data_IF_141145208086
#
_entry.id   IF_141145208086
#
_cell.length_a   1.000
_cell.length_b   1.000
_cell.length_c   1.000
_cell.angle_alpha   90.00
_cell.angle_beta   90.00
_cell.angle_gamma   90.00
#
_symmetry.space_group_name_H-M   'P 1'
#
loop_
_entity.id
_entity.type
_entity.pdbx_description
1 polymer ?
#
# COMPACT_ATOMS: atom_id res chain seq x y z
N UNK A 1 11.46 -6.60 3.13
CA UNK A 1 11.32 -5.91 4.34
C UNK A 1 10.35 -6.12 5.13
N UNK A 2 10.26 -5.82 6.61
CA UNK A 2 9.34 -5.84 7.46
C UNK A 2 8.57 -4.79 7.82
N UNK A 3 7.69 -4.53 8.04
CA UNK A 3 6.95 -3.22 7.53
C UNK A 3 7.88 -1.88 8.70
N UNK A 4 7.89 -3.11 9.89
CA UNK A 4 8.90 -2.29 10.98
C UNK A 4 10.00 -1.40 9.89
N UNK A 5 10.82 -2.23 9.25
CA UNK A 5 11.78 -1.85 8.66
C UNK A 5 11.25 -0.47 7.67
N UNK A 6 10.26 -0.73 7.27
CA UNK A 6 10.20 0.42 5.97
C UNK A 6 9.30 1.40 7.28
N UNK A 7 9.22 1.29 8.33
CA UNK A 7 8.40 2.53 8.82
C UNK A 7 9.94 3.71 9.33
N UNK A 8 11.14 2.65 9.95
CA UNK A 8 11.65 3.22 10.50
C UNK A 8 12.65 4.06 9.29
N UNK A 9 12.87 3.22 7.58
CA UNK A 9 13.02 4.28 6.96
C UNK A 9 13.04 5.28 6.14
N UNK A 10 11.34 5.47 6.64
CA UNK A 10 10.70 7.01 6.51
C UNK A 10 10.91 7.66 8.25
N UNK A 11 10.25 7.14 8.76
CA UNK A 11 10.42 8.36 10.14
C UNK A 11 11.60 8.93 10.57
N UNK A 12 12.67 8.20 10.30
CA UNK A 12 14.07 9.37 10.44
C UNK A 12 14.60 10.36 9.76
N UNK A 13 13.93 10.29 8.60
CA UNK A 13 14.68 11.62 7.75
C UNK A 13 13.63 12.63 7.96
N UNK A 14 11.74 12.17 8.31
CA UNK A 14 10.70 13.48 8.65
C UNK A 14 11.04 13.79 9.70
N UNK A 15 11.46 13.12 10.95
CA UNK A 15 11.46 13.30 12.08
C UNK A 15 12.75 14.20 12.46
N UNK A 16 13.58 14.24 11.82
CA UNK A 16 15.38 14.89 11.43
C UNK A 16 15.65 16.10 10.55
N UNK A 17 14.44 16.17 9.97
CA UNK A 17 14.29 17.35 8.66
C UNK A 17 15.30 18.43 8.72
N UNK A 18 15.68 19.13 10.00
CA UNK A 18 16.42 19.85 10.57
C UNK A 18 18.16 19.49 10.42
N UNK A 19 18.06 18.50 10.99
CA UNK A 19 19.53 17.65 10.38
C UNK A 19 19.97 17.45 9.31
N UNK A 20 19.08 16.60 8.91
CA UNK A 20 18.99 16.46 7.06
C UNK A 20 19.34 17.92 6.24
N UNK A 21 19.23 18.53 6.11
CA UNK A 21 19.29 19.94 6.02
C UNK A 21 20.53 20.60 6.14
N UNK A 22 21.05 20.57 7.92
CA UNK A 22 22.20 20.71 7.80
C UNK A 22 23.78 20.38 7.28
N UNK A 23 23.06 18.34 6.93
CA UNK A 23 24.06 17.86 6.13
C UNK A 23 23.93 17.85 4.86
N UNK A 24 23.15 19.06 4.00
CA UNK A 24 22.59 19.15 3.03
C UNK A 24 22.01 18.26 1.55
N UNK A 25 21.19 17.18 3.18
CA UNK A 25 20.67 16.04 2.55
C UNK A 25 19.01 16.98 2.27
N UNK A 26 18.60 16.77 0.79
CA UNK A 26 17.09 16.74 0.52
C UNK A 26 16.15 15.98 1.22
N UNK A 27 15.30 16.43 1.89
CA UNK A 27 14.18 15.60 2.66
C UNK A 27 13.22 14.43 2.02
N UNK A 28 13.23 13.71 2.02
CA UNK A 28 11.96 12.52 1.43
C UNK A 28 10.77 13.56 1.50
N UNK A 29 10.39 13.85 -0.12
CA UNK A 29 9.20 14.57 -0.30
C UNK A 29 7.83 13.20 -0.30
N UNK A 30 8.12 12.31 -0.66
CA UNK A 30 6.97 11.05 -0.72
C UNK A 30 8.00 9.49 -1.41
N UNK A 31 7.03 8.70 -0.84
CA UNK A 31 7.55 7.31 -1.40
C UNK A 31 6.36 6.87 -2.26
N UNK A 32 6.47 5.64 -3.22
CA UNK A 32 5.73 5.03 -3.52
C UNK A 32 6.01 3.70 -3.00
N UNK A 33 4.73 2.98 -2.80
CA UNK A 33 4.31 1.70 -2.17
C UNK A 33 4.29 0.83 -3.31
N UNK A 34 4.44 -0.36 -3.81
CA UNK A 34 4.74 -1.23 -4.81
C UNK A 34 4.29 -2.22 -4.54
N UNK A 35 3.35 -3.60 -5.36
CA UNK A 35 4.36 -4.91 -4.82
C UNK A 35 2.92 -5.37 -5.41
N UNK A 36 2.48 -7.18 -4.87
CA UNK A 36 0.99 -7.46 -4.90
C UNK A 36 0.13 -6.93 -4.02
N UNK A 37 -0.98 -7.29 -4.97
CA UNK A 37 -2.08 -7.04 -4.20
C UNK A 37 -2.10 -7.79 -2.84
N UNK A 38 -3.15 -6.90 -2.12
CA UNK A 38 -3.21 -7.52 -0.59
C UNK A 38 -2.39 -7.56 0.57
N UNK A 39 -0.95 -7.09 0.40
CA UNK A 39 0.03 -7.68 0.81
C UNK A 39 0.21 -6.60 1.71
N UNK A 40 -0.73 -5.28 1.83
CA UNK A 40 -0.47 -4.32 3.43
C UNK A 40 -0.04 -3.28 3.07
N UNK A 41 -0.39 -2.47 1.51
CA UNK A 41 0.28 -1.52 1.42
C UNK A 41 -0.62 -0.23 2.06
N UNK A 42 -1.80 0.08 2.30
CA UNK A 42 -2.66 0.50 2.70
C UNK A 42 -2.75 0.68 4.49
N UNK A 43 -2.19 -0.57 4.69
CA UNK A 43 -1.93 -0.59 6.08
C UNK A 43 -0.52 -0.02 7.01
N UNK A 44 0.29 -0.28 5.66
CA UNK A 44 1.34 0.61 6.23
C UNK A 44 1.47 1.72 6.31
N UNK A 45 0.59 2.90 5.11
CA UNK A 45 -0.02 4.23 4.55
C UNK A 45 -0.47 4.69 6.39
N UNK A 46 -1.51 3.97 6.74
CA UNK A 46 -1.88 4.06 8.00
C UNK A 46 -1.41 4.21 9.22
N UNK A 47 -0.15 3.19 9.18
CA UNK A 47 0.23 2.45 10.61
C UNK A 47 1.63 4.09 10.46
N UNK A 48 1.75 4.24 9.51
CA UNK A 48 2.99 5.47 9.19
C UNK A 48 2.43 6.59 9.52
N UNK A 49 1.86 7.28 9.08
CA UNK A 49 0.58 8.54 9.63
C UNK A 49 0.38 8.39 11.01
N UNK A 50 -0.37 7.30 11.98
CA UNK A 50 -0.41 7.67 12.92
C UNK A 50 0.99 7.64 14.16
N UNK A 51 2.01 6.59 13.30
CA UNK A 51 3.35 6.56 14.19
C UNK A 51 3.64 8.55 14.20
N UNK A 52 4.11 9.06 13.03
CA UNK A 52 4.90 10.42 13.02
C UNK A 52 3.50 11.38 13.67
N UNK A 53 2.43 11.06 14.19
CA UNK A 53 0.96 11.86 14.78
C UNK A 53 0.72 12.95 13.11
N UNK A 54 0.38 12.61 12.07
CA UNK A 54 -0.11 13.28 10.81
C UNK A 54 -1.08 13.11 10.76
N UNK A 55 -2.25 14.08 10.38
CA UNK A 55 -3.27 13.88 9.81
C UNK A 55 -3.34 13.33 8.35
N UNK A 56 -4.28 12.23 8.23
CA UNK A 56 -4.65 11.23 7.37
C UNK A 56 -5.06 11.63 6.22
N UNK A 57 -4.72 11.68 5.14
CA UNK A 57 -5.91 11.91 3.97
C UNK A 57 -6.16 10.72 3.16
N UNK A 58 -6.86 9.66 2.60
CA UNK A 58 -6.98 8.29 1.85
C UNK A 58 -7.59 9.21 0.61
N UNK A 59 -6.96 8.81 -0.35
CA UNK A 59 -7.46 8.95 -1.82
C UNK A 59 -7.71 8.07 -3.00
N UNK A 60 -8.62 7.79 -3.15
CA UNK A 60 -9.02 6.68 -4.50
C UNK A 60 -9.17 7.40 -5.70
N UNK A 61 -9.09 6.67 -6.90
CA UNK A 61 -9.38 7.44 -8.13
C UNK A 61 -10.84 7.78 -8.12
N UNK A 62 -11.49 7.27 -7.59
CA UNK A 62 -13.01 7.65 -7.38
C UNK A 62 -13.14 9.19 -7.03
N UNK A 63 -11.83 9.26 -6.46
CA UNK A 63 -13.10 10.79 -4.94
C UNK A 63 -12.18 11.98 -6.28
N UNK A 64 -11.37 11.79 -6.96
CA UNK A 64 -10.73 12.42 -7.76
C UNK A 64 -11.64 12.58 -8.96
N UNK A 65 -12.21 11.66 -9.57
CA UNK A 65 -13.09 11.36 -10.83
C UNK A 65 -14.07 12.27 -10.73
N UNK A 66 -14.26 13.09 -11.84
CA UNK A 66 -15.39 14.06 -12.35
C UNK A 66 -16.02 14.19 -13.30
N UNK A 67 -17.13 14.54 -14.05
CA UNK A 67 -17.69 14.64 -15.05
C UNK A 67 -17.73 15.88 -16.06
N UNK A 68 -17.44 16.72 -15.35
CA UNK A 68 -17.59 18.56 -15.36
C UNK A 68 -15.83 18.30 -15.79
N UNK A 69 -15.54 19.15 -16.96
CA UNK A 69 -14.18 19.73 -17.23
C UNK A 69 -13.25 20.44 -16.69
N UNK A 70 -12.39 20.19 -16.48
CA UNK A 70 -11.34 20.87 -15.05
C UNK A 70 -12.31 20.46 -14.02
N UNK A 71 -12.88 19.55 -13.70
CA UNK A 71 -13.26 19.23 -11.89
C UNK A 71 -12.80 18.48 -11.15
N UNK A 72 -11.64 17.48 -12.24
CA UNK A 72 -10.88 16.53 -11.23
C UNK A 72 -9.49 17.55 -11.10
N UNK A 73 -8.98 18.61 -11.58
CA UNK A 73 -8.18 19.31 -11.67
C UNK A 73 -8.31 20.68 -10.38
N UNK A 74 -9.73 20.55 -10.09
CA UNK A 74 -10.00 21.56 -8.43
C UNK A 74 -9.98 21.05 -7.81
N UNK A 75 -10.57 19.10 -7.94
CA UNK A 75 -10.78 18.53 -6.47
C UNK A 75 -9.40 18.22 -6.04
N UNK A 76 -7.87 17.88 -6.81
CA UNK A 76 -6.79 18.14 -6.67
C UNK A 76 -6.55 19.08 -5.94
N UNK A 77 -6.39 20.63 -6.19
CA UNK A 77 -6.23 21.52 -5.77
C UNK A 77 -6.78 21.44 -4.22
N UNK A 78 -7.67 21.81 -4.08
CA UNK A 78 -8.50 21.31 -2.87
C UNK A 78 -8.29 20.51 -1.88
N UNK A 79 -7.68 19.21 -2.37
CA UNK A 79 -6.78 17.88 -1.74
C UNK A 79 -5.33 18.63 -0.95
N UNK A 80 -5.04 19.01 -1.75
CA UNK A 80 -3.99 19.67 -1.48
C UNK A 80 -3.80 21.06 -0.23
N UNK A 81 -5.00 21.59 -0.91
CA UNK A 81 -4.95 22.78 -0.07
C UNK A 81 -5.80 22.27 1.74
N UNK A 82 -6.74 21.33 1.24
CA UNK A 82 -7.04 20.57 2.70
C UNK A 82 -6.18 19.77 3.66
N UNK A 83 -5.22 19.38 2.88
CA UNK A 83 -3.84 19.13 3.15
C UNK A 83 -3.09 20.14 4.19
N UNK A 84 -2.68 21.18 3.71
CA UNK A 84 -2.02 21.99 4.00
C UNK A 84 -2.49 22.61 5.37
N UNK A 85 -4.10 23.30 5.51
CA UNK A 85 -4.70 23.71 6.77
C UNK A 85 -4.61 22.63 7.67
N UNK A 86 -4.41 21.22 7.57
CA UNK A 86 -4.29 20.29 8.46
C UNK A 86 -2.66 20.05 8.60
N UNK A 87 -1.89 20.62 8.04
CA UNK A 87 -0.40 20.04 8.45
C UNK A 87 0.11 19.99 9.74
N UNK A 88 0.85 19.25 10.13
CA UNK A 88 1.59 18.05 8.93
C UNK A 88 0.46 16.89 8.66
N UNK A 89 0.32 16.36 7.80
CA UNK A 89 -0.61 15.57 6.75
C UNK A 89 0.25 14.42 6.05
N UNK A 90 -0.04 13.51 5.92
CA UNK A 90 0.19 12.57 5.22
C UNK A 90 -1.22 12.41 4.09
N UNK A 91 -0.91 12.55 2.79
CA UNK A 91 -1.84 11.72 1.82
C UNK A 91 -1.78 10.62 1.44
N UNK A 92 -2.33 9.72 1.47
CA UNK A 92 -2.21 8.32 0.72
C UNK A 92 -2.88 8.31 -0.54
N UNK A 93 -2.14 7.90 -1.31
CA UNK A 93 -2.86 7.82 -3.05
C UNK A 93 -3.25 6.23 -3.12
N UNK A 94 -3.76 5.50 -3.25
CA UNK A 94 -4.45 4.42 -3.11
C UNK A 94 -4.06 4.16 -4.89
N UNK A 95 -4.20 3.16 -5.38
CA UNK A 95 -4.20 2.96 -7.06
C UNK A 95 -3.53 4.08 -7.96
N UNK A 96 -2.50 4.18 -7.27
CA UNK A 96 -2.03 5.69 -8.32
C UNK A 96 -1.49 5.57 -9.78
N UNK A 97 -1.90 4.15 -10.21
CA UNK A 97 -1.79 4.01 -11.20
C UNK A 97 -2.82 4.27 -12.41
N UNK A 98 -4.14 4.32 -11.70
CA UNK A 98 -5.08 4.57 -12.31
C UNK A 98 -5.22 6.33 -12.46
N UNK A 99 -4.84 6.80 -11.45
CA UNK A 99 -4.80 8.34 -11.67
C UNK A 99 -3.49 9.10 -12.33
N UNK A 100 -2.43 8.49 -12.77
CA UNK A 100 -1.40 8.89 -13.23
C UNK A 100 -0.70 7.48 -14.07
N UNK A 101 -1.57 7.16 -15.09
CA UNK A 101 -1.21 6.15 -15.99
C UNK A 101 -0.02 7.00 -17.09
N UNK A 102 0.56 5.99 -17.26
CA UNK A 102 1.80 6.02 -18.46
C UNK A 102 0.88 7.21 -19.62
N UNK A 103 1.89 7.91 -19.81
CA UNK A 103 1.41 8.76 -21.57
C UNK A 103 1.74 7.63 -22.78
N UNK A 104 0.72 7.16 -22.85
CA UNK A 104 0.44 6.25 -24.86
C UNK A 104 0.35 7.98 -25.74
N UNK A 105 1.41 7.92 -26.39
CA UNK A 105 1.51 9.33 -27.29
C UNK A 105 -0.17 8.76 -28.49
N UNK A 106 -0.20 7.75 -28.73
CA UNK A 106 -1.64 7.95 -29.97
C UNK A 106 -3.16 8.60 -29.19
N UNK A 107 -3.41 8.31 -27.84
CA UNK A 107 -4.77 8.48 -27.11
C UNK A 107 -4.42 9.54 -26.35
N UNK A 108 -3.83 10.67 -26.52
CA UNK A 108 -3.82 11.41 -25.22
C UNK A 108 -4.82 12.83 -25.70
N UNK A 109 -6.37 12.63 -24.84
CA UNK A 109 -6.83 13.34 -24.59
C UNK A 109 -6.27 14.46 -23.33
N UNK A 110 -6.29 15.93 -24.21
CA UNK A 110 -5.60 17.03 -23.86
C UNK A 110 -6.11 17.59 -22.09
N UNK A 111 -7.52 17.01 -21.67
CA UNK A 111 -7.79 17.17 -20.78
C UNK A 111 -7.26 16.06 -19.77
N UNK A 112 -6.74 14.94 -20.07
CA UNK A 112 -6.33 14.10 -18.93
C UNK A 112 -4.86 14.82 -18.86
N UNK A 113 -3.88 14.91 -19.62
CA UNK A 113 -2.97 15.42 -19.46
C UNK A 113 -2.87 16.90 -18.65
N UNK A 114 -3.61 17.66 -18.69
CA UNK A 114 -3.84 18.34 -18.07
C UNK A 114 -4.08 18.59 -16.18
N UNK A 115 -4.59 17.08 -16.27
CA UNK A 115 -4.96 16.58 -14.92
C UNK A 115 -4.13 15.85 -14.31
N UNK A 116 -3.27 15.58 -15.25
CA UNK A 116 -1.90 14.47 -14.77
C UNK A 116 -0.33 15.56 -14.50
N UNK A 117 -0.45 16.64 -15.37
CA UNK A 117 -0.23 18.12 -15.14
C UNK A 117 -0.38 18.40 -13.45
N UNK A 118 -1.52 19.08 -12.83
CA UNK A 118 -1.74 19.25 -12.05
C UNK A 118 -1.25 18.72 -10.60
N UNK A 119 -1.51 17.43 -10.89
CA UNK A 119 -1.04 16.43 -9.59
C UNK A 119 0.37 16.59 -9.43
N UNK A 120 1.50 16.14 -10.71
CA UNK A 120 3.09 16.51 -10.60
C UNK A 120 3.18 17.65 -9.79
N UNK A 121 2.15 19.06 -10.31
CA UNK A 121 2.83 20.48 -9.67
C UNK A 121 2.33 20.33 -8.51
N UNK A 122 1.28 20.24 -7.69
CA UNK A 122 0.98 19.51 -6.76
C UNK A 122 1.54 18.72 -5.92
N UNK A 123 2.45 18.08 -6.28
CA UNK A 123 3.23 17.13 -5.19
C UNK A 123 4.50 17.35 -5.77
N UNK A 124 5.19 18.44 -6.11
CA UNK A 124 6.44 18.95 -5.75
C UNK A 124 6.41 19.76 -4.58
N UNK A 125 7.48 19.53 -3.77
CA UNK A 125 8.07 20.15 -2.55
C UNK A 125 7.14 20.25 -1.78
N UNK A 126 6.40 18.89 -1.78
CA UNK A 126 4.86 18.83 -0.30
C UNK A 126 5.87 18.71 0.51
N UNK A 127 6.85 18.35 1.21
CA UNK A 127 7.68 18.65 2.15
C UNK A 127 7.70 19.55 3.21
N UNK A 128 8.47 20.96 2.13
CA UNK A 128 7.97 22.53 2.70
C UNK A 128 6.27 22.59 3.16
N UNK A 129 5.46 22.09 2.48
CA UNK A 129 4.07 22.70 3.29
C UNK A 129 3.71 21.33 4.17
N UNK A 130 4.65 20.90 4.84
CA UNK A 130 4.92 20.05 5.81
C UNK A 130 3.06 18.84 5.67
N UNK A 131 3.70 18.46 4.38
CA UNK A 131 2.41 17.23 3.83
C UNK A 131 3.43 16.45 2.96
N UNK A 132 3.81 15.09 3.47
CA UNK A 132 4.49 14.40 3.20
C UNK A 132 3.29 12.88 2.56
N UNK A 133 3.60 12.69 0.83
CA UNK A 133 3.37 11.55 -0.22
C UNK A 133 3.14 10.18 -0.13
N UNK A 134 2.31 9.34 0.38
CA UNK A 134 2.60 8.26 0.05
C UNK A 134 1.50 7.47 -1.10
N UNK A 135 2.35 7.00 -2.13
CA UNK A 135 1.52 6.65 -3.67
C UNK A 135 1.50 4.97 -2.97
N UNK A 136 0.61 4.20 -3.52
CA UNK A 136 0.30 2.53 -3.80
C UNK A 136 -0.22 2.35 -5.01
N UNK A 137 0.65 1.18 -5.79
CA UNK A 137 0.31 0.80 -7.06
C UNK A 137 0.09 -1.06 -6.61
N UNK A 138 -0.36 -1.71 -7.69
CA UNK A 138 -0.12 -2.76 -8.15
C UNK A 138 0.66 -3.59 -9.34
N UNK A 139 1.01 -1.73 -9.96
CA UNK A 139 1.11 -1.64 -11.31
C UNK A 139 2.27 -0.81 -11.56
N UNK A 140 3.86 -1.05 -10.96
CA UNK A 140 4.53 0.08 -11.25
C UNK A 140 5.01 0.03 -12.81
N UNK A 141 4.78 -0.64 -12.86
CA UNK A 141 5.42 -0.69 -14.73
C UNK A 141 4.40 1.00 -15.79
N UNK A 142 3.00 0.55 -15.29
CA UNK A 142 1.85 1.40 -16.17
C UNK A 142 2.04 2.96 -15.40
N UNK A 143 2.54 3.03 -14.45
CA UNK A 143 2.68 4.46 -13.92
C UNK A 143 3.70 5.70 -14.43
N UNK A 144 2.91 7.03 -15.20
CA UNK A 144 3.70 8.03 -15.30
C UNK A 144 5.18 8.27 -14.81
N UNK A 145 6.82 7.95 -15.41
CA UNK A 145 7.75 8.04 -14.71
C UNK A 145 7.89 9.38 -13.87
N UNK A 146 7.73 10.93 -14.66
CA UNK A 146 7.67 11.97 -14.31
C UNK A 146 7.24 11.89 -12.70
N UNK A 147 6.61 10.78 -12.33
CA UNK A 147 6.10 10.95 -10.71
C UNK A 147 7.28 10.39 -9.77
N UNK A 148 8.24 9.45 -10.19
CA UNK A 148 9.49 8.96 -9.63
C UNK A 148 10.46 9.70 -9.39
N UNK A 149 10.28 11.25 -10.38
CA UNK A 149 11.59 12.34 -10.05
C UNK A 149 11.46 12.86 -8.89
N UNK A 150 12.98 13.44 -8.36
CA UNK A 150 13.10 13.76 -6.98
C UNK A 150 12.64 14.93 -6.85
N UNK A 151 11.88 15.40 -5.38
CA UNK A 151 11.21 16.25 -5.16
C UNK A 151 9.52 15.47 -5.53
N UNK A 152 9.34 14.52 -5.55
CA UNK A 152 8.31 14.44 -5.64
C UNK A 152 8.25 12.49 -4.93
N UNK A 153 8.22 11.35 -5.71
CA UNK A 153 7.95 10.16 -5.09
C UNK A 153 9.55 9.85 -4.89
N UNK A 154 10.45 10.51 -3.95
CA UNK A 154 11.82 10.15 -4.31
C UNK A 154 12.39 8.73 -3.76
N UNK A 155 11.75 7.56 -3.60
CA UNK A 155 12.06 6.09 -3.16
C UNK A 155 10.86 5.49 -3.25
N UNK A 156 11.46 4.65 -4.23
CA UNK A 156 9.94 3.49 -4.55
C UNK A 156 10.52 1.95 -3.17
N UNK A 157 9.47 1.45 -2.93
CA UNK A 157 9.70 0.35 -1.75
C UNK A 157 8.80 -0.82 -2.11
N UNK A 158 9.35 -2.01 -2.72
CA UNK A 158 8.60 -3.12 -2.58
C UNK A 158 8.23 -3.49 -1.51
N UNK A 159 6.68 -3.85 -1.62
CA UNK A 159 6.17 -4.69 0.09
C UNK A 159 5.31 -6.23 -1.00
N UNK A 160 6.40 -6.96 -0.70
CA UNK A 160 5.96 -8.52 -0.94
C UNK A 160 5.11 -9.35 -0.13
N UNK A 161 5.07 -10.70 -0.73
CA UNK A 161 4.08 -11.22 0.35
C UNK A 161 4.84 -11.36 1.42
N UNK A 162 4.05 -11.77 2.51
CA UNK A 162 4.42 -12.09 4.06
C UNK A 162 5.32 -12.94 4.56
N UNK A 163 6.85 -12.55 5.28
CA UNK A 163 7.32 -13.67 5.98
C UNK A 163 6.51 -14.75 6.67
N UNK A 164 7.09 -15.61 7.10
CA UNK A 164 6.56 -16.58 7.64
C UNK A 164 6.00 -16.38 8.88
N UNK A 165 7.42 -15.05 10.20
CA UNK A 165 6.90 -14.86 11.42
C UNK A 165 5.44 -13.71 10.96
N UNK A 166 5.78 -13.06 9.94
CA UNK A 166 4.59 -12.21 9.75
C UNK A 166 3.16 -13.17 9.37
N UNK A 167 3.21 -14.47 8.67
CA UNK A 167 1.69 -14.62 8.58
C UNK A 167 1.46 -15.85 9.99
N UNK A 168 2.06 -16.04 10.58
CA UNK A 168 2.48 -16.15 12.18
C UNK A 168 1.63 -15.04 12.62
N UNK A 169 1.84 -14.27 12.84
CA UNK A 169 1.35 -13.14 13.47
C UNK A 169 -0.31 -12.72 12.99
N UNK A 170 -0.18 -12.46 12.23
CA UNK A 170 -1.93 -12.54 11.01
C UNK A 170 -2.28 -13.43 11.26
N UNK A 171 -1.94 -14.75 11.39
CA UNK A 171 -2.95 -15.73 11.72
C UNK A 171 -3.44 -15.90 13.24
N UNK A 172 -2.16 -15.55 14.26
CA UNK A 172 -2.79 -15.67 15.62
C UNK A 172 -3.61 -14.53 15.95
N UNK A 173 -3.47 -13.52 14.96
CA UNK A 173 -4.56 -12.29 15.18
C UNK A 173 -5.69 -12.39 14.84
N UNK A 174 -6.07 -12.84 13.50
CA UNK A 174 -7.47 -13.13 13.39
C UNK A 174 -8.24 -14.67 13.76
N UNK A 175 -7.48 -14.83 14.50
CA UNK A 175 -7.74 -16.24 15.47
C UNK A 175 -8.24 -16.11 16.48
N UNK A 176 -7.68 -15.43 17.49
CA UNK A 176 -7.27 -15.09 18.52
C UNK A 176 -9.17 -14.96 19.27
N UNK A 177 -10.05 -14.74 18.76
CA UNK A 177 -11.31 -14.71 19.70
C UNK A 177 -12.62 -15.62 18.94
N UNK A 178 -11.93 -16.76 18.20
CA UNK A 178 -12.89 -17.36 17.61
C UNK A 178 -12.41 -18.69 18.19
N UNK A 179 -13.77 -19.85 17.75
CA UNK A 179 -13.33 -21.14 18.12
C UNK A 179 -13.03 -22.12 18.05
N UNK A 180 -11.42 -21.76 18.10
CA UNK A 180 -10.51 -22.62 17.66
C UNK A 180 -9.63 -23.99 18.52
N UNK A 181 -10.06 -25.09 17.77
CA UNK A 181 -8.94 -26.03 18.69
C UNK A 181 -7.90 -25.67 19.24
N UNK A 182 -8.09 -26.47 20.34
CA UNK A 182 -6.58 -26.43 21.48
C UNK A 182 -5.24 -26.72 20.25
N UNK A 183 -5.21 -27.65 19.88
CA UNK A 183 -4.26 -28.40 18.92
C UNK A 183 -4.24 -28.06 18.18
N UNK A 184 -4.62 -27.14 17.13
CA UNK A 184 -4.28 -26.13 16.50
C UNK A 184 -2.98 -25.21 16.39
N UNK A 185 -2.29 -25.86 15.72
CA UNK A 185 -0.50 -25.27 15.45
C UNK A 185 -0.99 -24.09 14.29
N UNK A 186 -0.49 -23.28 14.70
CA UNK A 186 -0.49 -21.58 14.27
C UNK A 186 0.63 -21.77 13.35
N UNK A 187 2.05 -22.17 13.63
CA UNK A 187 3.17 -22.33 13.27
C UNK A 187 3.63 -23.41 11.90
N UNK A 188 2.51 -24.60 12.12
CA UNK A 188 1.99 -25.79 10.69
C UNK A 188 1.52 -24.67 9.90
N UNK A 189 0.23 -23.46 10.38
CA UNK A 189 -1.01 -23.18 9.32
C UNK A 189 0.37 -22.35 8.73
N UNK A 190 0.95 -20.76 9.02
CA UNK A 190 2.10 -20.33 8.25
C UNK A 190 3.26 -21.28 7.59
N UNK A 191 3.57 -22.60 7.90
CA UNK A 191 4.22 -23.07 6.92
C UNK A 191 3.44 -23.68 5.54
N UNK A 192 2.38 -23.98 5.92
CA UNK A 192 1.17 -24.72 3.98
C UNK A 192 0.79 -23.04 3.80
N UNK A 193 0.80 -22.18 4.19
CA UNK A 193 0.53 -20.64 3.43
C UNK A 193 1.52 -20.06 3.14
N UNK A 194 2.58 -20.81 2.54
CA UNK A 194 3.89 -19.95 1.54
C UNK A 194 3.09 -19.69 0.44
N UNK A 195 3.38 -18.34 0.21
CA UNK A 195 2.71 -17.62 -1.33
C UNK A 195 1.37 -16.72 -0.43
N UNK A 196 0.68 -16.80 0.00
CA UNK A 196 -0.40 -16.81 0.53
C UNK A 196 -0.36 -14.83 1.21
N UNK A 197 -1.03 -13.93 0.67
CA UNK A 197 -0.80 -12.95 1.19
C UNK A 197 -2.08 -12.27 2.15
N UNK A 198 -1.67 -11.30 2.66
CA UNK A 198 -2.08 -11.15 3.79
C UNK A 198 -3.68 -11.29 3.44
N UNK A 199 -4.03 -10.76 2.60
CA UNK A 199 -5.92 -10.61 2.18
C UNK A 199 -6.17 -12.34 2.34
N UNK A 200 -5.48 -13.04 1.64
CA UNK A 200 -5.75 -14.65 1.04
C UNK A 200 -5.43 -15.31 2.71
N UNK A 201 -4.50 -14.93 3.41
CA UNK A 201 -4.93 -15.14 5.11
C UNK A 201 -5.97 -15.18 5.71
N UNK A 202 -6.87 -13.66 5.54
CA UNK A 202 -7.69 -13.61 6.15
C UNK A 202 -8.99 -14.22 5.24
N UNK A 203 -8.85 -14.55 3.84
CA UNK A 203 -9.77 -14.81 3.41
C UNK A 203 -10.02 -16.57 4.09
N UNK A 204 -8.69 -17.07 4.21
CA UNK A 204 -8.68 -18.87 4.57
C UNK A 204 -9.49 -18.72 5.82
N UNK A 205 -8.51 -18.00 7.11
CA UNK A 205 -9.31 -17.89 7.90
C UNK A 205 -10.85 -17.88 8.23
N UNK A 206 -11.39 -17.12 7.53
CA UNK A 206 -13.49 -16.68 6.94
C UNK A 206 -14.03 -18.02 6.52
N UNK A 207 -12.91 -18.54 5.66
CA UNK A 207 -14.00 -19.43 5.10
C UNK A 207 -13.39 -21.53 6.34
N UNK A 208 -12.55 -21.05 6.85
CA UNK A 208 -12.18 -22.04 8.02
C UNK A 208 -13.16 -21.95 8.52
N UNK A 209 -13.64 -20.88 9.07
CA UNK A 209 -14.52 -20.93 10.49
C UNK A 209 -16.21 -20.78 10.02
N UNK A 210 -16.25 -20.61 8.35
CA UNK A 210 -17.84 -20.94 7.97
C UNK A 210 -17.79 -22.47 8.13
N UNK A 211 -16.50 -23.11 7.31
CA UNK A 211 -16.74 -24.69 7.54
C UNK A 211 -16.96 -25.16 8.50
N UNK A 212 -16.19 -24.98 9.86
CA UNK A 212 -16.52 -25.11 11.28
C UNK A 212 -17.97 -24.96 11.43
N UNK A 213 -18.39 -23.93 11.63
CA UNK A 213 -19.68 -23.46 11.78
C UNK A 213 -20.32 -23.99 11.49
N UNK A 214 -20.59 -24.78 9.72
CA UNK A 214 -21.34 -25.40 9.16
C UNK A 214 -21.49 -26.55 9.89
N UNK A 215 -20.39 -27.03 10.48
CA UNK A 215 -20.17 -28.69 10.93
C UNK A 215 -20.39 -28.56 12.50
N UNK A 216 -20.71 -27.57 12.88
CA UNK A 216 -21.22 -27.39 14.14
C UNK A 216 -19.77 -27.68 15.39
N UNK A 217 -18.70 -27.29 15.20
CA UNK A 217 -17.27 -28.02 15.44
C UNK A 217 -16.52 -26.39 15.55
N UNK A 218 -15.56 -26.92 16.46
CA UNK A 218 -14.19 -25.81 16.56
C UNK A 218 -13.37 -25.62 14.90
N UNK A 219 -12.99 -24.70 14.77
CA UNK A 219 -11.87 -24.53 13.79
C UNK A 219 -10.54 -25.31 13.90
N UNK A 220 -10.47 -26.16 13.24
CA UNK A 220 -9.15 -27.18 13.41
C UNK A 220 -8.23 -27.24 11.63
N UNK A 221 -7.06 -27.61 12.25
CA UNK A 221 -6.52 -27.54 11.16
C UNK A 221 -7.24 -28.54 9.59
N UNK A 222 -7.74 -29.36 9.72
CA UNK A 222 -8.89 -29.62 8.42
C UNK A 222 -9.83 -28.99 7.47
N UNK A 223 -10.01 -27.86 8.47
CA UNK A 223 -10.86 -26.86 7.50
C UNK A 223 -9.67 -25.96 6.92
N UNK A 224 -8.43 -25.97 7.31
CA UNK A 224 -7.91 -25.11 6.36
C UNK A 224 -7.35 -25.82 5.46
N UNK A 225 -6.86 -27.50 5.61
CA UNK A 225 -6.49 -27.63 4.42
C UNK A 225 -7.46 -27.94 3.50
N UNK A 226 -8.61 -28.72 3.70
CA UNK A 226 -10.03 -28.43 2.54
C UNK A 226 -10.00 -26.96 2.09
N UNK A 227 -9.64 -25.59 2.59
CA UNK A 227 -9.99 -24.59 1.96
C UNK A 227 -8.59 -24.50 0.84
N UNK A 228 -7.13 -24.31 1.36
CA UNK A 228 -6.16 -24.35 0.74
C UNK A 228 -6.17 -25.30 -0.44
N UNK A 229 -6.92 -26.14 -0.55
CA UNK A 229 -7.19 -27.25 -1.34
C UNK A 229 -7.83 -26.53 -2.54
N UNK A 230 -9.07 -26.15 -1.92
CA UNK A 230 -10.17 -25.03 -2.94
C UNK A 230 -9.54 -24.04 -3.75
N UNK A 231 -8.32 -23.14 -2.64
CA UNK A 231 -8.27 -21.61 -2.99
C UNK A 231 -6.64 -21.72 -3.10
N UNK A 232 -6.31 -21.44 -4.21
CA UNK A 232 -4.57 -21.56 -4.14
C UNK A 232 -4.43 -20.15 -4.02
N UNK A 233 -3.45 -19.90 -3.46
CA UNK A 233 -2.65 -18.29 -3.54
C UNK A 233 -3.24 -17.64 -4.79
N UNK A 234 -3.21 -16.36 -4.43
CA UNK A 234 -4.09 -15.26 -5.49
C UNK A 234 -2.83 -14.80 -6.26
N UNK A 235 -1.75 -14.62 -6.11
CA UNK A 235 -0.36 -14.40 -6.74
C UNK A 235 -0.50 -15.79 -7.34
N UNK A 236 0.70 -15.33 -8.41
CA UNK A 236 1.41 -16.45 -9.19
C UNK A 236 2.89 -15.96 -8.70
N UNK A 237 3.95 -17.05 -9.16
CA UNK A 237 4.93 -17.11 -8.94
C UNK A 237 5.58 -16.02 -10.22
N UNK A 238 5.43 -16.21 -11.62
CA UNK A 238 4.97 -15.16 -12.32
C UNK A 238 5.34 -13.40 -11.71
N UNK A 239 4.18 -13.46 -11.27
CA UNK A 239 4.08 -12.45 -11.13
C UNK A 239 4.95 -11.77 -9.92
N UNK A 240 5.20 -12.21 -8.89
CA UNK A 240 6.11 -11.78 -7.67
C UNK A 240 8.05 -12.18 -8.52
N UNK A 241 8.02 -12.59 -9.70
CA UNK A 241 9.33 -12.58 -10.43
C UNK A 241 9.21 -10.85 -11.14
N UNK A 242 8.02 -10.51 -11.90
CA UNK A 242 7.46 -9.43 -12.35
C UNK A 242 8.21 -8.05 -11.58
N UNK A 243 7.86 -8.10 -10.34
CA UNK A 243 7.77 -7.37 -9.08
C UNK A 243 9.28 -7.30 -9.06
N UNK A 244 10.22 -8.61 -8.73
CA UNK A 244 11.41 -8.21 -8.19
C UNK A 244 12.73 -8.04 -9.44
N UNK A 245 12.03 -7.62 -11.19
CA UNK A 245 12.62 -7.52 -11.81
C UNK A 245 12.76 -5.94 -11.83
N UNK A 246 11.26 -5.22 -11.39
CA UNK A 246 11.42 -3.82 -11.24
C UNK A 246 11.94 -3.47 -10.18
N UNK A 247 12.56 -3.90 -8.64
CA UNK A 247 13.02 -3.65 -7.45
C UNK A 247 14.38 -3.69 -8.38
N UNK A 248 15.31 -4.30 -9.40
CA UNK A 248 16.04 -4.12 -9.37
C UNK A 248 16.48 -3.44 -10.92
N UNK A 249 16.16 -2.17 -11.24
CA UNK A 249 15.85 -1.59 -12.43
C UNK A 249 16.15 -0.13 -12.21
#
# INVERSE_FOLDING_TARGET
>A
SSVKGVIFLINKPIKEIELYKKYGISPLNGILLYGPAGCGKTHIARKLAKELDFYYIEVKPSDLASTYIHGTQEKIAKLFQKAEVNAPTLIFIDEVDAILPKRDFDNLNQHYASEVNEFLVQMTDCISRNIFIVAATNRPEVIEPAILRAGRLDKSIYIGLPDFNTRMEVLKFDLKNRPCDRDLDISHLAMITTCYSLSDLKFLVNEAAKLALLNHALICLENFKTIINQYPPSISQRQIEEYEKFNNS
#
